data_IF_926853749155
#
_entry.id   IF_926853749155
#
_cell.length_a   1.000
_cell.length_b   1.000
_cell.length_c   1.000
_cell.angle_alpha   90.00
_cell.angle_beta   90.00
_cell.angle_gamma   90.00
#
_symmetry.space_group_name_H-M   'P 1'
#
loop_
_entity.id
_entity.type
_entity.pdbx_description
1 polymer ?
#
# COMPACT_ATOMS: atom_id res chain seq x y z
N UNK A 1 -37.25 -25.71 14.11
CA UNK A 1 -36.34 -26.77 13.94
C UNK A 1 -35.52 -25.65 12.87
N UNK A 2 -34.52 -25.47 13.30
CA UNK A 2 -33.84 -24.53 12.34
C UNK A 2 -33.10 -25.75 11.12
N UNK A 3 -33.24 -25.82 9.92
CA UNK A 3 -32.49 -25.89 9.10
C UNK A 3 -31.31 -25.93 8.54
N UNK A 4 -30.20 -26.46 9.06
CA UNK A 4 -28.51 -26.21 8.78
C UNK A 4 -28.59 -26.70 6.94
N UNK A 5 -28.07 -25.95 6.65
CA UNK A 5 -27.71 -26.89 5.20
C UNK A 5 -25.61 -26.58 5.14
N UNK A 6 -24.89 -27.26 4.87
CA UNK A 6 -23.50 -27.33 5.35
C UNK A 6 -23.10 -26.90 3.56
N UNK A 7 -22.29 -25.73 3.44
CA UNK A 7 -21.94 -25.58 2.03
C UNK A 7 -20.65 -26.48 1.98
N UNK A 8 -20.52 -26.94 0.19
CA UNK A 8 -19.72 -27.51 -0.30
C UNK A 8 -18.91 -26.55 -1.19
N UNK A 9 -17.69 -26.71 -1.64
CA UNK A 9 -16.57 -26.27 -2.26
C UNK A 9 -17.20 -25.30 -3.44
N UNK A 10 -18.30 -26.13 -3.97
CA UNK A 10 -18.95 -25.47 -5.30
C UNK A 10 -20.12 -24.21 -4.56
N UNK A 11 -20.19 -24.08 -3.79
CA UNK A 11 -21.14 -23.02 -2.39
C UNK A 11 -20.48 -22.28 -1.86
N UNK A 12 -18.96 -21.88 -2.12
CA UNK A 12 -18.10 -20.93 -2.21
C UNK A 12 -17.34 -20.55 -2.66
N UNK A 13 -17.36 -19.05 -3.23
CA UNK A 13 -16.17 -18.16 -4.45
C UNK A 13 -15.45 -17.42 -3.65
N UNK A 14 -14.35 -17.45 -3.66
CA UNK A 14 -13.27 -16.38 -3.01
C UNK A 14 -13.03 -15.26 -4.32
N UNK A 15 -13.12 -14.06 -3.97
CA UNK A 15 -12.62 -12.99 -5.21
C UNK A 15 -11.20 -12.25 -4.35
N UNK A 16 -10.49 -11.52 -5.11
CA UNK A 16 -9.30 -10.45 -4.91
C UNK A 16 -9.51 -9.55 -5.36
N UNK A 17 -10.06 -8.59 -4.92
CA UNK A 17 -9.97 -7.51 -5.41
C UNK A 17 -9.12 -6.26 -4.87
N UNK A 18 -8.11 -5.69 -6.30
CA UNK A 18 -7.07 -4.56 -5.98
C UNK A 18 -8.07 -3.55 -5.90
N UNK A 19 -8.21 -2.59 -5.01
CA UNK A 19 -8.20 -1.15 -4.44
C UNK A 19 -7.53 -0.11 -4.62
N UNK A 20 -7.25 0.65 -4.77
CA UNK A 20 -5.91 1.83 -5.28
C UNK A 20 -6.63 3.09 -4.42
N UNK A 21 -6.29 4.17 -3.95
CA UNK A 21 -6.38 4.95 -2.81
C UNK A 21 -5.37 6.34 -2.86
N UNK A 22 -5.72 7.82 -2.87
CA UNK A 22 -4.53 8.31 -2.77
C UNK A 22 -3.52 8.00 -0.50
N UNK A 23 -2.25 7.71 -0.84
CA UNK A 23 -1.64 8.29 0.18
C UNK A 23 -1.51 8.91 1.19
N UNK A 24 -1.56 10.24 0.50
CA UNK A 24 -1.54 11.59 1.25
C UNK A 24 -2.23 11.74 2.26
N UNK A 25 -2.24 12.73 3.28
CA UNK A 25 -2.87 13.36 4.14
C UNK A 25 -4.44 14.02 3.19
N UNK A 26 -5.36 13.37 4.26
CA UNK A 26 -6.79 13.73 4.11
C UNK A 26 -7.05 12.94 2.34
N UNK A 27 -6.57 11.73 2.39
CA UNK A 27 -6.62 10.71 0.91
C UNK A 27 -6.16 11.29 -0.34
N UNK A 28 -5.53 12.40 -0.47
CA UNK A 28 -4.89 13.17 -1.78
C UNK A 28 -4.15 12.06 -2.20
N UNK A 29 -4.37 12.43 -3.61
CA UNK A 29 -3.37 10.81 -4.49
C UNK A 29 -1.91 12.04 -5.11
N UNK A 30 -2.03 13.54 -4.98
CA UNK A 30 -1.13 14.14 -5.01
C UNK A 30 -1.07 15.40 -4.27
N UNK A 31 0.32 15.87 -3.61
CA UNK A 31 0.56 17.47 -2.81
C UNK A 31 1.52 17.56 -3.93
N UNK A 32 1.48 19.38 -4.05
CA UNK A 32 2.26 20.33 -4.43
C UNK A 32 3.64 21.18 -3.37
N UNK A 33 2.68 20.88 -2.25
CA UNK A 33 3.97 21.93 -1.26
C UNK A 33 4.12 21.04 0.18
N UNK A 34 5.61 21.37 0.60
CA UNK A 34 6.40 20.36 0.99
C UNK A 34 6.79 21.35 1.94
N UNK A 35 7.24 20.85 3.15
CA UNK A 35 7.42 21.63 4.71
C UNK A 35 8.61 21.29 5.55
N UNK A 36 9.01 21.29 6.33
CA UNK A 36 10.14 20.79 7.05
C UNK A 36 9.80 21.43 8.75
N UNK A 37 10.34 20.95 9.94
CA UNK A 37 10.42 21.04 10.82
C UNK A 37 11.53 21.61 11.47
N UNK A 38 11.87 23.25 11.67
CA UNK A 38 12.86 23.94 12.08
C UNK A 38 13.28 23.08 13.67
N UNK A 39 12.99 22.32 13.88
CA UNK A 39 12.56 21.67 15.40
C UNK A 39 13.47 20.59 15.38
N UNK A 40 13.26 19.75 13.99
CA UNK A 40 13.36 18.04 13.49
C UNK A 40 15.26 18.50 13.55
N UNK A 41 15.14 20.08 13.12
CA UNK A 41 16.84 20.50 12.52
C UNK A 41 17.58 20.47 13.45
N UNK A 42 17.50 20.76 14.67
CA UNK A 42 18.23 21.13 15.86
C UNK A 42 18.83 19.33 16.36
N UNK A 43 17.61 18.43 16.21
CA UNK A 43 17.70 17.43 16.85
C UNK A 43 17.74 16.39 16.32
N UNK A 44 16.90 16.03 14.83
CA UNK A 44 17.61 14.64 13.94
C UNK A 44 17.59 14.91 12.80
N UNK A 45 17.61 16.56 12.75
CA UNK A 45 17.99 16.56 10.76
C UNK A 45 19.08 16.39 10.50
N UNK A 46 20.66 16.04 11.14
CA UNK A 46 21.40 15.22 10.29
C UNK A 46 21.41 13.58 9.82
N UNK A 47 20.03 13.09 10.07
CA UNK A 47 19.61 11.64 10.25
C UNK A 47 18.78 11.66 9.16
N UNK A 48 17.46 12.56 9.35
CA UNK A 48 16.39 12.86 8.61
C UNK A 48 15.79 13.64 8.28
N UNK A 49 15.08 14.08 7.13
CA UNK A 49 13.67 14.95 7.14
C UNK A 49 12.72 14.86 6.98
N UNK A 50 11.61 14.71 8.06
CA UNK A 50 10.52 14.63 8.19
C UNK A 50 9.45 16.23 6.59
N UNK A 51 8.90 15.18 5.87
CA UNK A 51 8.29 16.08 5.05
C UNK A 51 7.13 16.21 5.21
N UNK A 52 6.25 17.70 5.11
CA UNK A 52 5.00 17.81 5.65
C UNK A 52 4.18 18.31 4.18
N UNK A 53 2.94 17.96 4.24
CA UNK A 53 2.20 18.65 3.38
C UNK A 53 1.41 20.38 3.47
N UNK A 54 0.93 20.44 5.20
CA UNK A 54 1.02 21.24 5.46
C UNK A 54 1.88 22.25 6.58
N UNK A 55 1.71 23.23 6.89
CA UNK A 55 3.30 23.66 7.46
C UNK A 55 3.06 23.42 9.05
N UNK A 56 3.25 22.56 9.64
CA UNK A 56 3.63 21.53 11.21
C UNK A 56 3.85 23.36 11.93
N UNK A 57 4.36 24.70 12.08
CA UNK A 57 4.19 25.58 13.05
C UNK A 57 3.20 25.99 12.52
N UNK A 58 2.10 26.12 11.98
CA UNK A 58 1.22 26.76 12.18
C UNK A 58 -0.06 26.46 11.56
N UNK A 59 -0.46 24.57 11.48
CA UNK A 59 -1.38 23.71 11.38
C UNK A 59 -1.32 22.52 12.37
N UNK A 60 -2.15 22.44 13.50
CA UNK A 60 -1.78 21.53 14.58
C UNK A 60 -2.61 19.62 13.24
N UNK A 61 -2.97 19.96 12.46
CA UNK A 61 -3.17 18.65 12.13
C UNK A 61 -2.01 18.46 10.98
N UNK A 62 -1.18 19.32 10.97
CA UNK A 62 -0.01 18.85 10.03
C UNK A 62 0.36 17.10 10.02
N UNK A 63 0.88 16.43 9.50
CA UNK A 63 1.05 14.92 9.49
C UNK A 63 2.45 15.03 8.58
N UNK A 64 3.38 14.08 8.90
CA UNK A 64 4.59 13.62 8.04
C UNK A 64 3.71 12.42 7.11
N UNK A 65 4.28 13.03 5.78
CA UNK A 65 3.87 12.44 4.70
C UNK A 65 4.87 11.85 4.51
N UNK A 66 6.70 11.91 4.46
CA UNK A 66 7.68 10.76 3.83
C UNK A 66 8.48 11.59 4.65
N UNK A 67 9.55 10.67 5.18
CA UNK A 67 10.95 11.11 5.56
C UNK A 67 12.05 10.98 4.37
N UNK A 68 12.88 11.79 4.36
CA UNK A 68 14.20 11.76 3.30
C UNK A 68 15.43 12.02 3.98
N UNK A 69 16.05 11.18 4.09
CA UNK A 69 17.47 10.62 4.30
C UNK A 69 18.82 10.30 3.19
N UNK A 70 19.69 10.84 3.35
CA UNK A 70 21.49 10.10 2.84
C UNK A 70 22.22 9.49 3.25
N UNK A 71 22.46 8.34 2.90
CA UNK A 71 23.03 7.29 3.39
C UNK A 71 24.52 7.20 2.92
N UNK A 72 25.51 7.40 3.37
CA UNK A 72 27.21 6.80 2.61
C UNK A 72 27.66 5.36 3.33
N UNK A 73 28.14 4.66 2.38
CA UNK A 73 29.17 3.59 3.50
C UNK A 73 29.91 3.70 4.54
N UNK A 74 31.24 4.87 3.91
CA UNK A 74 32.46 4.99 4.79
C UNK A 74 31.44 6.57 5.58
N UNK A 75 30.37 7.02 5.76
CA UNK A 75 30.21 7.95 6.32
C UNK A 75 30.07 9.50 5.97
N UNK A 76 30.17 9.43 4.91
CA UNK A 76 30.95 10.89 3.79
C UNK A 76 29.82 11.78 3.69
N UNK A 77 29.95 12.87 3.93
CA UNK A 77 28.59 14.37 4.17
C UNK A 77 28.09 14.21 5.20
N UNK A 78 28.73 13.73 6.09
CA UNK A 78 28.10 13.96 7.69
C UNK A 78 29.51 14.12 8.70
N UNK A 79 29.05 15.25 9.34
CA UNK A 79 30.33 15.48 10.77
C UNK A 79 30.71 14.17 11.56
N UNK A 80 32.02 13.89 11.95
CA UNK A 80 32.30 13.06 12.85
C UNK A 80 31.57 13.24 14.25
N UNK A 81 31.61 12.86 15.04
CA UNK A 81 31.67 12.96 16.56
C UNK A 81 32.69 13.47 16.70
N UNK A 82 33.31 14.77 17.47
CA UNK A 82 34.78 14.60 18.27
C UNK A 82 35.09 13.75 18.80
N UNK A 83 36.16 13.22 19.14
CA UNK A 83 36.75 12.05 19.84
C UNK A 83 36.14 10.39 19.37
N UNK A 84 34.98 10.02 18.79
CA UNK A 84 34.87 8.78 18.59
C UNK A 84 35.27 8.58 16.72
N UNK A 85 35.75 7.88 16.18
CA UNK A 85 36.02 6.97 14.99
C UNK A 85 34.96 5.82 14.81
N UNK A 86 34.30 6.23 13.75
CA UNK A 86 33.65 5.63 13.06
C UNK A 86 31.54 5.56 13.21
N UNK A 87 31.34 6.97 14.43
CA UNK A 87 30.37 6.89 14.68
C UNK A 87 29.36 8.15 13.24
N UNK A 88 29.35 7.69 12.25
CA UNK A 88 28.79 8.67 11.26
C UNK A 88 27.54 8.93 10.88
N UNK A 89 26.44 9.49 11.02
CA UNK A 89 25.49 9.54 11.07
C UNK A 89 24.72 9.08 9.51
N UNK A 90 25.60 9.26 8.57
CA UNK A 90 25.41 8.88 7.05
C UNK A 90 25.79 7.48 7.08
N UNK A 91 26.53 6.83 7.52
CA UNK A 91 27.03 5.58 7.73
C UNK A 91 26.07 4.43 8.67
N UNK A 92 25.64 5.32 9.59
CA UNK A 92 24.15 4.17 10.10
C UNK A 92 23.14 4.17 9.36
N UNK A 93 22.61 5.12 8.91
CA UNK A 93 21.65 5.14 7.83
C UNK A 93 21.92 4.02 6.82
N UNK A 94 23.05 4.30 6.34
CA UNK A 94 23.51 2.96 5.40
C UNK A 94 23.20 1.82 5.60
N UNK A 95 23.61 1.37 6.82
CA UNK A 95 23.90 0.21 7.10
C UNK A 95 21.95 -0.49 7.89
N UNK A 96 21.54 0.47 8.32
CA UNK A 96 19.44 0.32 8.46
C UNK A 96 18.97 -0.12 7.19
N UNK A 97 19.25 0.31 5.80
CA UNK A 97 18.64 0.30 4.76
C UNK A 97 19.09 -1.09 3.88
N UNK A 98 20.98 -1.02 4.09
CA UNK A 98 21.19 -2.03 3.63
C UNK A 98 20.85 -3.72 4.27
N UNK A 99 20.53 -3.11 5.86
CA UNK A 99 20.27 -4.57 6.22
C UNK A 99 19.12 -5.11 6.19
N UNK A 100 18.01 -4.17 5.96
CA UNK A 100 17.02 -4.08 5.20
C UNK A 100 16.49 -4.94 4.14
N UNK A 101 17.66 -4.27 3.00
CA UNK A 101 16.68 -4.23 1.66
C UNK A 101 17.62 -5.65 1.11
N UNK A 102 18.87 -5.50 1.25
CA UNK A 102 20.21 -6.40 0.65
C UNK A 102 20.40 -7.74 1.31
N UNK A 103 20.51 -9.19 1.21
CA UNK A 103 21.06 -9.88 2.06
C UNK A 103 22.59 -9.44 2.54
N UNK A 104 22.96 -10.64 3.67
CA UNK A 104 23.73 -10.46 4.09
C UNK A 104 25.24 -10.24 3.28
N UNK A 105 25.98 -9.36 3.79
CA UNK A 105 27.66 -8.83 3.17
C UNK A 105 27.51 -8.08 2.42
N UNK A 106 26.15 -7.45 1.75
CA UNK A 106 26.13 -6.91 0.49
C UNK A 106 26.87 -5.54 0.89
N UNK A 107 28.09 -4.87 0.13
CA UNK A 107 28.85 -3.91 0.62
C UNK A 107 28.24 -2.91 0.10
N UNK A 108 27.48 -2.88 -1.03
CA UNK A 108 27.29 -1.38 -2.02
C UNK A 108 26.00 -2.21 -2.69
N UNK A 109 25.12 -0.84 -3.19
CA UNK A 109 24.05 -0.79 -3.81
C UNK A 109 24.22 -0.58 -5.38
N UNK A 110 23.07 -1.69 -6.05
CA UNK A 110 23.30 -1.76 -7.50
C UNK A 110 22.33 -1.02 -8.31
N UNK A 111 22.42 0.15 -9.21
CA UNK A 111 21.16 0.24 -9.81
C UNK A 111 21.51 -0.06 -11.04
N UNK A 112 20.85 -1.10 -11.70
CA UNK A 112 21.15 -1.51 -13.30
C UNK A 112 22.47 -1.96 -13.67
N UNK A 113 23.53 -1.05 -14.19
CA UNK A 113 24.77 -1.46 -14.70
C UNK A 113 26.11 -1.08 -13.54
N UNK A 114 25.29 -0.37 -12.83
CA UNK A 114 26.19 0.43 -11.55
C UNK A 114 26.35 -0.34 -10.00
N UNK A 115 27.18 -1.34 -10.25
CA UNK A 115 27.24 -2.19 -9.06
C UNK A 115 27.90 -1.83 -7.76
N UNK A 116 28.66 -1.26 -7.62
CA UNK A 116 29.44 -0.51 -6.89
C UNK A 116 29.31 0.86 -6.54
N UNK A 117 27.70 1.55 -5.83
CA UNK A 117 27.36 2.81 -5.73
C UNK A 117 27.29 2.47 -4.29
N UNK A 118 28.25 3.28 -3.06
CA UNK A 118 28.46 3.79 -2.19
C UNK A 118 27.24 5.02 -1.63
N UNK A 119 26.51 5.25 -2.26
CA UNK A 119 25.40 6.10 -1.82
C UNK A 119 24.39 6.07 -2.05
N UNK A 120 23.30 6.38 -1.81
CA UNK A 120 22.13 7.02 -2.14
C UNK A 120 21.19 8.00 -0.83
N UNK A 121 20.21 8.32 -1.96
CA UNK A 121 19.11 8.91 -0.93
C UNK A 121 17.95 7.83 -0.88
N UNK A 122 17.26 8.13 0.81
CA UNK A 122 15.68 7.36 0.42
C UNK A 122 14.61 8.23 0.72
N UNK A 123 13.44 7.98 0.28
CA UNK A 123 12.29 8.52 0.91
C UNK A 123 11.58 7.41 1.19
N UNK A 124 11.34 7.29 2.27
CA UNK A 124 10.53 6.15 3.22
C UNK A 124 9.22 6.87 3.93
N UNK A 125 7.99 6.09 3.18
CA UNK A 125 6.87 6.23 3.35
C UNK A 125 6.15 5.71 4.92
N UNK A 126 5.80 6.07 5.61
CA UNK A 126 4.81 4.81 7.04
C UNK A 126 3.93 4.71 6.66
N UNK A 127 4.05 2.87 7.51
CA UNK A 127 3.53 1.60 6.92
C UNK A 127 1.62 2.10 7.30
N UNK A 128 1.61 2.91 8.39
CA UNK A 128 0.46 3.43 8.53
C UNK A 128 -0.16 4.40 7.28
N UNK A 129 0.65 4.50 6.39
CA UNK A 129 -0.18 5.15 5.32
C UNK A 129 -0.27 4.70 3.93
N UNK A 130 0.70 3.63 3.48
CA UNK A 130 0.45 2.62 2.64
C UNK A 130 -0.22 1.58 2.75
N UNK A 131 -0.30 1.12 4.18
CA UNK A 131 -1.15 0.32 4.58
C UNK A 131 -0.52 -0.85 4.27
N UNK A 132 -0.98 -1.57 3.54
CA UNK A 132 -0.24 -2.89 2.39
C UNK A 132 0.75 -2.26 2.20
N UNK A 133 0.77 -1.70 0.56
CA UNK A 133 2.02 -1.36 -0.02
C UNK A 133 1.22 0.02 -1.47
N UNK A 134 2.67 0.20 -1.83
CA UNK A 134 2.39 0.94 -2.54
C UNK A 134 1.99 0.81 -4.41
N UNK A 135 0.90 1.31 -4.76
CA UNK A 135 0.42 0.93 -6.14
C UNK A 135 2.08 0.93 -6.86
N UNK A 136 2.24 -0.04 -8.19
CA UNK A 136 3.37 0.63 -9.03
C UNK A 136 2.63 0.56 -9.81
N UNK A 137 3.64 1.57 -10.72
CA UNK A 137 3.13 2.85 -11.61
C UNK A 137 2.18 3.94 -11.45
N UNK A 138 1.52 3.69 -10.39
CA UNK A 138 0.71 4.72 -9.42
C UNK A 138 1.67 6.02 -8.78
N UNK A 139 2.50 6.52 -9.04
CA UNK A 139 3.36 7.59 -8.74
C UNK A 139 4.53 8.05 -9.75
N UNK A 140 4.50 9.43 -9.05
CA UNK A 140 5.50 10.01 -10.13
C UNK A 140 5.52 11.37 -9.05
N UNK A 141 7.53 11.66 -9.08
CA UNK A 141 8.03 12.67 -8.21
C UNK A 141 8.71 13.51 -8.98
N UNK A 142 8.32 14.77 -8.97
CA UNK A 142 8.96 16.00 -9.54
C UNK A 142 10.11 16.83 -8.85
N UNK A 143 11.00 16.19 -9.25
CA UNK A 143 12.69 16.80 -9.20
C UNK A 143 13.01 17.83 -9.70
N UNK A 144 13.51 19.54 -9.13
CA UNK A 144 13.75 20.68 -9.56
C UNK A 144 15.19 20.96 -9.06
N UNK A 145 16.47 21.39 -9.99
CA UNK A 145 17.59 22.12 -9.18
C UNK A 145 17.66 23.30 -10.10
N UNK A 146 17.88 24.89 -9.99
CA UNK A 146 17.52 25.76 -11.03
C UNK A 146 16.95 25.56 -11.72
N UNK A 147 16.67 25.76 -13.11
CA UNK A 147 16.25 25.69 -14.16
C UNK A 147 15.78 24.33 -14.62
N UNK A 148 16.89 23.21 -14.48
CA UNK A 148 16.36 22.14 -14.75
C UNK A 148 15.50 21.41 -13.90
N UNK A 149 14.71 20.55 -14.67
CA UNK A 149 14.05 19.54 -13.99
C UNK A 149 13.64 18.40 -14.10
N UNK A 150 13.43 17.49 -13.55
CA UNK A 150 13.01 15.97 -14.08
C UNK A 150 11.82 15.44 -13.32
N UNK A 151 11.46 14.15 -14.12
CA UNK A 151 10.30 13.97 -13.70
C UNK A 151 10.18 11.94 -13.69
N UNK A 152 10.36 11.37 -12.24
CA UNK A 152 10.79 10.16 -12.17
C UNK A 152 9.14 9.49 -11.77
N UNK A 153 9.22 8.05 -12.14
CA UNK A 153 8.25 7.33 -12.17
C UNK A 153 8.89 6.09 -11.98
N UNK A 154 8.21 4.71 -11.72
CA UNK A 154 9.06 3.38 -11.77
C UNK A 154 8.45 3.03 -13.31
N UNK A 155 8.94 1.75 -13.31
CA UNK A 155 9.21 1.00 -14.80
C UNK A 155 8.34 -0.21 -14.74
N UNK A 156 7.29 -0.40 -13.44
CA UNK A 156 6.21 -1.37 -13.85
C UNK A 156 5.34 -1.94 -15.12
N UNK A 157 5.26 -0.88 -15.67
CA UNK A 157 4.68 -0.72 -17.22
C UNK A 157 5.16 -1.70 -17.75
N UNK A 158 6.41 -1.84 -17.92
CA UNK A 158 6.97 -2.54 -18.99
C UNK A 158 7.98 -4.15 -17.75
N UNK A 159 7.62 -3.76 -16.75
CA UNK A 159 8.77 -4.58 -16.48
C UNK A 159 7.51 -5.09 -14.78
N UNK A 160 6.40 -5.99 -15.51
CA UNK A 160 5.76 -5.95 -14.71
C UNK A 160 5.47 -7.29 -13.83
N UNK A 161 6.99 -7.56 -13.14
CA UNK A 161 7.38 -8.80 -12.61
C UNK A 161 8.35 -8.48 -11.45
N UNK A 162 8.74 -6.92 -11.98
CA UNK A 162 9.96 -6.37 -10.88
C UNK A 162 10.99 -7.28 -11.56
N UNK A 163 12.20 -6.46 -10.59
CA UNK A 163 13.38 -7.23 -10.85
C UNK A 163 13.61 -8.24 -10.50
N UNK A 164 14.51 -9.24 -11.38
CA UNK A 164 15.23 -10.63 -10.60
C UNK A 164 16.21 -10.94 -9.81
N UNK A 165 16.92 -9.55 -9.33
CA UNK A 165 17.82 -9.25 -7.97
C UNK A 165 17.31 -10.23 -6.84
N UNK A 166 19.11 -10.83 -6.54
CA UNK A 166 18.41 -11.65 -4.79
C UNK A 166 18.22 -10.26 -3.88
N UNK A 167 17.05 -9.87 -3.48
CA UNK A 167 17.03 -8.83 -2.48
C UNK A 167 15.58 -9.85 -1.22
N UNK A 168 15.88 -8.92 -0.08
CA UNK A 168 15.25 -9.59 1.26
C UNK A 168 13.51 -9.34 0.89
N UNK A 169 13.55 -8.53 -0.21
CA UNK A 169 12.13 -8.12 -0.57
C UNK A 169 11.94 -8.00 -2.39
N UNK A 170 10.44 -8.44 -2.41
CA UNK A 170 10.32 -8.47 -3.45
C UNK A 170 8.82 -8.10 -3.81
N UNK A 171 8.04 -7.66 -5.03
CA UNK A 171 8.71 -7.24 -6.18
C UNK A 171 9.94 -5.73 -5.87
N UNK A 172 10.39 -5.85 -6.74
CA UNK A 172 11.41 -4.10 -6.90
C UNK A 172 10.94 -3.33 -8.54
N UNK A 173 11.21 -2.06 -8.52
CA UNK A 173 11.36 -1.77 -9.80
C UNK A 173 12.25 -0.55 -9.81
N UNK A 174 12.83 -0.40 -11.27
CA UNK A 174 13.22 0.73 -11.75
C UNK A 174 12.90 1.98 -11.65
N UNK A 175 13.61 3.23 -10.61
CA UNK A 175 13.25 4.27 -11.01
C UNK A 175 14.16 4.89 -12.42
N UNK A 176 12.89 5.75 -13.33
CA UNK A 176 13.17 6.33 -14.59
C UNK A 176 12.35 7.20 -14.71
N UNK A 177 12.87 7.92 -15.22
CA UNK A 177 12.65 9.71 -16.51
C UNK A 177 11.52 9.24 -16.60
N UNK A 178 10.40 9.75 -16.58
CA UNK A 178 9.23 9.63 -17.25
C UNK A 178 7.64 10.30 -16.66
N UNK A 179 6.86 10.08 -17.07
CA UNK A 179 5.40 10.99 -16.99
C UNK A 179 4.22 9.93 -16.61
N UNK A 180 3.21 10.43 -15.87
CA UNK A 180 2.14 9.30 -16.05
C UNK A 180 1.34 9.92 -16.73
N UNK A 181 1.09 11.53 -16.28
CA UNK A 181 0.13 12.60 -17.04
C UNK A 181 -0.14 12.03 -18.95
N UNK A 182 -0.86 11.87 -19.02
CA UNK A 182 -1.98 11.39 -20.29
C UNK A 182 -1.22 9.59 -20.17
N UNK A 183 -1.50 9.29 -19.47
CA UNK A 183 -0.95 7.93 -19.45
C UNK A 183 1.38 6.95 -19.48
N UNK A 184 1.47 6.60 -19.16
CA UNK A 184 2.79 6.23 -18.69
C UNK A 184 3.53 6.24 -20.22
N UNK A 185 4.42 7.45 -19.88
CA UNK A 185 5.35 7.19 -20.77
C UNK A 185 7.34 7.41 -19.97
N UNK A 186 8.05 6.61 -20.85
CA UNK A 186 9.03 6.49 -20.18
C UNK A 186 10.44 6.95 -21.09
N UNK A 187 10.75 8.26 -20.83
CA UNK A 187 12.01 8.76 -21.85
C UNK A 187 13.33 7.50 -22.22
N UNK A 188 13.51 6.78 -21.10
CA UNK A 188 14.72 5.72 -20.74
C UNK A 188 14.36 5.15 -20.46
N UNK A 189 14.63 3.84 -21.15
CA UNK A 189 14.40 2.55 -20.07
C UNK A 189 15.76 2.04 -19.22
N UNK A 190 15.79 1.52 -18.06
CA UNK A 190 16.33 1.29 -16.62
C UNK A 190 17.61 0.85 -17.75
N UNK A 191 17.23 -0.55 -18.22
CA UNK A 191 18.37 -1.02 -18.68
C UNK A 191 19.15 -0.71 -20.26
N UNK A 192 19.08 0.81 -20.38
CA UNK A 192 19.33 2.08 -21.46
C UNK A 192 20.25 2.95 -20.73
N UNK A 193 20.16 3.14 -19.38
CA UNK A 193 20.92 4.11 -18.69
C UNK A 193 22.43 4.00 -19.18
N UNK A 194 22.92 4.77 -19.40
CA UNK A 194 24.50 4.44 -19.47
C UNK A 194 25.51 3.62 -18.17
N UNK A 195 25.85 2.33 -18.19
CA UNK A 195 26.76 1.87 -16.85
C UNK A 195 27.21 2.09 -16.15
N UNK A 196 28.29 3.20 -16.35
CA UNK A 196 28.84 4.44 -15.35
C UNK A 196 28.07 5.03 -14.19
N UNK A 197 26.56 5.24 -14.60
CA UNK A 197 26.06 6.07 -13.95
C UNK A 197 24.71 5.16 -13.25
N UNK A 198 23.95 4.18 -14.15
CA UNK A 198 23.22 2.84 -13.51
C UNK A 198 21.63 3.90 -13.77
N UNK A 199 20.54 2.94 -13.35
CA UNK A 199 18.86 3.65 -13.36
C UNK A 199 19.37 5.24 -12.02
N UNK A 200 18.65 5.46 -12.33
CA UNK A 200 17.87 6.94 -11.12
C UNK A 200 17.52 6.34 -9.82
N UNK A 201 17.22 4.88 -9.66
CA UNK A 201 17.27 4.03 -8.58
C UNK A 201 16.61 2.99 -9.03
N UNK A 202 16.12 2.56 -7.48
CA UNK A 202 15.03 1.52 -6.86
C UNK A 202 14.03 1.38 -6.42
N UNK A 203 12.58 1.22 -6.12
CA UNK A 203 11.49 1.51 -6.10
C UNK A 203 10.98 -0.21 -5.43
N UNK A 204 10.59 0.19 -4.04
CA UNK A 204 9.86 -1.03 -3.32
C UNK A 204 8.52 -0.89 -2.56
N UNK A 205 7.72 -1.16 -3.45
CA UNK A 205 6.37 -1.14 -3.12
C UNK A 205 6.11 -1.24 -1.91
N UNK A 206 6.28 -2.50 -0.98
CA UNK A 206 6.03 -3.13 -0.14
C UNK A 206 6.49 -2.45 1.22
N UNK A 207 7.66 -2.14 1.28
CA UNK A 207 8.25 -1.18 2.33
C UNK A 207 8.40 0.32 2.11
N UNK A 208 7.61 0.62 0.64
CA UNK A 208 6.93 2.26 0.37
C UNK A 208 8.17 2.98 1.36
N UNK A 209 9.86 2.64 0.01
CA UNK A 209 10.76 2.75 0.07
C UNK A 209 11.23 3.18 -1.24
N UNK A 210 11.50 4.32 -1.50
CA UNK A 210 12.30 4.59 -3.12
C UNK A 210 13.70 5.04 -2.60
N UNK A 211 14.46 4.39 -3.14
CA UNK A 211 16.06 4.61 -3.42
C UNK A 211 16.43 4.88 -4.16
N UNK A 212 17.07 6.50 -4.08
CA UNK A 212 17.62 7.42 -5.43
C UNK A 212 18.82 7.40 -5.76
N UNK A 213 19.74 7.15 -6.87
CA UNK A 213 21.16 6.85 -7.34
C UNK A 213 21.57 8.70 -7.04
N UNK A 214 22.20 8.90 -6.20
CA UNK A 214 22.84 9.75 -6.31
C UNK A 214 23.99 10.27 -7.32
N UNK A 215 24.43 9.65 -7.72
CA UNK A 215 25.59 9.76 -9.25
C UNK A 215 24.60 9.78 -10.45
N UNK A 216 23.62 9.47 -10.59
CA UNK A 216 22.71 9.37 -11.75
C UNK A 216 22.01 11.00 -12.11
N UNK A 217 21.80 11.35 -10.43
CA UNK A 217 20.89 12.21 -10.29
C UNK A 217 21.70 13.48 -10.27
N UNK A 218 23.14 13.59 -10.19
CA UNK A 218 24.43 14.49 -10.22
C UNK A 218 24.66 14.62 -11.97
N UNK A 219 24.33 13.98 -12.39
CA UNK A 219 24.33 13.91 -14.44
C UNK A 219 23.09 14.89 -15.27
N UNK A 220 23.10 14.72 -16.09
CA UNK A 220 21.87 15.13 -16.72
C UNK A 220 21.07 14.37 -16.88
N UNK A 221 19.11 15.33 -16.60
CA UNK A 221 19.08 16.53 -16.55
C UNK A 221 19.13 17.53 -15.45
N UNK A 222 19.14 16.60 -14.35
CA UNK A 222 19.11 17.27 -13.13
C UNK A 222 20.04 17.93 -12.65
N UNK A 223 21.38 17.22 -12.96
CA UNK A 223 22.38 18.14 -12.38
C UNK A 223 22.16 18.20 -10.86
N UNK A 224 22.14 17.29 -9.78
CA UNK A 224 22.12 17.49 -8.69
C UNK A 224 23.24 17.17 -7.63
N UNK A 225 24.46 18.21 -7.04
CA UNK A 225 26.04 17.92 -7.37
C UNK A 225 25.43 17.25 -5.68
N UNK A 226 25.38 15.70 -5.44
CA UNK A 226 25.86 15.34 -4.05
C UNK A 226 27.51 15.42 -3.26
N UNK A 227 27.67 15.89 -2.51
CA UNK A 227 29.05 15.94 -2.11
C UNK A 227 29.26 15.17 -0.72
N UNK A 228 30.15 13.98 -0.82
CA UNK A 228 30.47 13.16 -0.57
C UNK A 228 32.12 13.74 0.31
N UNK A 229 32.36 14.85 0.91
CA UNK A 229 33.28 15.19 1.13
C UNK A 229 34.05 14.37 2.97
N UNK A 230 35.20 14.35 2.94
CA UNK A 230 35.15 13.34 4.59
C UNK A 230 35.02 14.47 5.66
N UNK A 231 34.51 14.03 6.92
CA UNK A 231 33.93 15.05 7.63
C UNK A 231 33.65 16.65 7.21
N UNK A 232 32.40 16.55 6.54
CA UNK A 232 31.91 17.62 6.57
C UNK A 232 30.44 17.34 6.47
N UNK A 233 29.65 18.40 7.04
CA UNK A 233 28.45 18.72 6.65
C UNK A 233 27.76 19.49 5.35
N UNK A 234 27.68 17.99 4.35
CA UNK A 234 26.96 18.96 3.10
C UNK A 234 25.69 18.97 2.89
N UNK A 235 24.77 18.23 3.87
CA UNK A 235 23.63 18.43 3.91
C UNK A 235 22.74 18.04 2.60
N UNK A 236 23.06 16.77 2.15
CA UNK A 236 22.78 16.32 0.99
C UNK A 236 21.38 16.03 1.14
N UNK A 237 21.16 15.46 2.14
CA UNK A 237 19.47 14.96 2.36
C UNK A 237 18.73 16.54 2.19
N UNK A 238 19.11 17.58 2.57
CA UNK A 238 18.53 19.18 2.55
C UNK A 238 18.35 19.52 1.29
N UNK A 239 19.82 18.98 0.14
CA UNK A 239 19.55 19.48 -1.00
C UNK A 239 18.72 18.86 -2.08
N UNK A 240 18.12 17.52 -1.67
CA UNK A 240 16.73 16.95 -2.40
C UNK A 240 15.69 17.04 -1.84
N UNK A 241 15.57 17.57 -0.18
CA UNK A 241 14.45 18.22 -0.04
C UNK A 241 13.99 19.09 -0.71
N UNK A 242 15.38 20.58 -1.28
CA UNK A 242 14.69 21.38 -1.64
C UNK A 242 14.54 21.39 -3.26
N UNK A 243 14.89 20.02 -3.46
CA UNK A 243 14.64 19.51 -4.55
C UNK A 243 13.35 19.37 -5.03
N UNK A 244 12.82 18.67 -4.43
CA UNK A 244 11.16 18.21 -4.28
C UNK A 244 10.62 19.42 -3.96
N UNK A 245 10.48 20.00 -3.10
CA UNK A 245 10.07 21.36 -2.70
C UNK A 245 10.06 22.30 -4.16
N UNK A 246 11.03 22.43 -4.90
CA UNK A 246 11.22 23.49 -6.20
C UNK A 246 10.73 22.51 -7.43
N UNK A 247 10.73 21.22 -6.86
CA UNK A 247 9.67 20.36 -8.09
C UNK A 247 8.35 20.37 -8.44
N UNK A 248 7.89 20.84 -6.86
CA UNK A 248 6.10 20.90 -6.38
C UNK A 248 5.34 20.01 -6.91
N UNK A 249 5.57 18.64 -6.95
CA UNK A 249 4.47 17.64 -7.53
C UNK A 249 5.24 16.75 -6.81
N UNK A 250 4.44 15.43 -6.16
CA UNK A 250 4.32 13.83 -5.36
C UNK A 250 3.01 13.63 -5.53
N UNK A 251 2.69 12.81 -6.86
CA UNK A 251 1.71 11.74 -6.98
C UNK A 251 1.59 10.76 -6.54
N UNK A 252 1.06 10.00 -5.49
CA UNK A 252 1.24 8.51 -5.44
C UNK A 252 0.08 8.13 -4.74
N UNK A 253 -0.50 6.86 -4.74
CA UNK A 253 -1.26 5.84 -4.53
C UNK A 253 -0.84 4.90 -4.01
N UNK A 254 -1.78 3.92 -3.31
CA UNK A 254 -1.55 2.65 -2.43
C UNK A 254 -2.58 1.75 -2.96
N UNK A 255 -2.65 0.34 -2.91
CA UNK A 255 -3.01 -0.55 -3.35
C UNK A 255 -3.01 -1.39 -1.98
N UNK A 256 -4.49 -1.40 -1.95
CA UNK A 256 -5.19 -2.74 -0.79
C UNK A 256 -5.62 -4.26 -1.47
N UNK A 257 -5.56 -5.18 -1.40
CA UNK A 257 -5.94 -6.52 -1.76
C UNK A 257 -6.86 -6.50 -0.80
N UNK A 258 -8.55 -6.64 -1.13
CA UNK A 258 -9.37 -7.08 -0.44
C UNK A 258 -10.07 -8.39 -0.92
N UNK A 259 -9.69 -9.07 -0.06
CA UNK A 259 -10.00 -11.14 -0.15
C UNK A 259 -11.95 -10.65 0.11
N UNK A 260 -12.74 -10.62 -0.87
CA UNK A 260 -14.03 -11.21 -0.96
C UNK A 260 -14.81 -12.73 -0.33
N UNK A 261 -15.16 -13.31 0.08
CA UNK A 261 -15.62 -14.10 -0.27
C UNK A 261 -17.05 -14.21 -0.04
N UNK A 262 -17.77 -15.16 -1.42
CA UNK A 262 -19.44 -15.22 -1.30
C UNK A 262 -19.43 -16.42 -1.39
N UNK A 263 -20.55 -16.43 -0.50
CA UNK A 263 -21.53 -17.64 0.13
C UNK A 263 -22.76 -17.81 -1.20
N UNK A 264 -22.78 -19.02 -1.21
CA UNK A 264 -24.30 -18.91 -2.44
C UNK A 264 -25.10 -19.87 -1.45
N UNK A 265 -25.89 -19.07 -0.76
CA UNK A 265 -26.84 -20.48 -0.10
C UNK A 265 -28.15 -20.41 -0.85
N UNK A 266 -28.38 -21.90 -1.31
CA UNK A 266 -29.27 -22.14 -2.27
C UNK A 266 -30.11 -23.15 -1.14
N UNK A 267 -31.51 -22.47 -0.97
CA UNK A 267 -32.90 -23.10 -0.57
C UNK A 267 -33.52 -23.67 -1.12
N UNK A 268 -33.21 -24.96 -1.83
CA UNK A 268 -34.01 -26.08 -2.44
C UNK A 268 -35.14 -25.93 -2.51
N UNK A 269 -36.20 -26.54 -3.46
CA UNK A 269 -37.57 -26.87 -3.52
C UNK A 269 -38.04 -27.15 -2.64
N UNK A 270 -37.59 -28.49 -2.15
CA UNK A 270 -37.74 -29.39 -1.21
C UNK A 270 -37.81 -28.47 0.78
N UNK A 271 -36.81 -27.83 0.80
CA UNK A 271 -36.34 -27.08 1.84
C UNK A 271 -36.68 -25.92 2.68
N UNK A 272 -37.20 -25.56 3.56
CA UNK A 272 -37.51 -24.26 3.95
C UNK A 272 -38.99 -23.75 4.25
N UNK A 273 -39.20 -24.72 3.66
CA UNK A 273 -41.36 -24.30 3.30
C UNK A 273 -42.43 -24.83 4.88
N UNK A 274 -41.70 -24.71 6.01
CA UNK A 274 -42.34 -25.16 7.15
C UNK A 274 -41.81 -24.10 7.85
N UNK A 275 -42.75 -23.66 9.13
CA UNK A 275 -42.19 -22.31 9.97
C UNK A 275 -42.72 -23.10 11.57
N UNK A 276 -42.23 -22.95 12.51
CA UNK A 276 -42.40 -23.09 13.75
C UNK A 276 -42.84 -21.59 14.42
N UNK A 277 -42.99 -20.49 13.89
CA UNK A 277 -43.32 -19.13 14.03
C UNK A 277 -45.00 -19.26 14.66
N UNK A 278 -45.58 -18.40 16.06
CA UNK A 278 -46.90 -18.84 16.30
C UNK A 278 -47.96 -18.36 15.58
N UNK A 279 -47.66 -17.72 15.07
CA UNK A 279 -48.80 -16.95 13.74
C UNK A 279 -49.17 -17.81 12.38
N UNK A 280 -48.62 -18.98 12.45
CA UNK A 280 -48.82 -20.31 11.53
C UNK A 280 -50.00 -21.31 12.51
N UNK A 281 -50.34 -21.05 13.89
CA UNK A 281 -50.84 -21.42 14.20
C UNK A 281 -52.54 -20.67 14.92
N UNK A 282 -54.15 -21.66 14.46
CA UNK A 282 -54.82 -20.74 15.14
C UNK A 282 -55.16 -20.74 16.42
N UNK A 283 -54.51 -22.00 17.26
CA UNK A 283 -54.45 -22.09 18.52
C UNK A 283 -53.17 -22.51 19.27
N UNK A 284 -52.42 -21.41 20.07
CA UNK A 284 -51.46 -21.17 20.73
C UNK A 284 -51.48 -21.23 22.60
N UNK A 285 -52.39 -22.29 22.86
CA UNK A 285 -52.08 -22.86 24.04
C UNK A 285 -51.85 -24.20 24.16
N UNK A 286 -51.03 -24.54 25.38
CA UNK A 286 -50.63 -26.11 25.32
C UNK A 286 -51.23 -26.85 25.22
N UNK A 287 -50.93 -27.83 24.11
CA UNK A 287 -51.51 -29.29 23.96
C UNK A 287 -51.76 -30.02 22.77
N UNK A 288 -52.29 -28.72 21.74
CA UNK A 288 -52.47 -28.84 20.31
C UNK A 288 -52.15 -27.49 19.20
N UNK A 289 -51.34 -27.72 18.50
CA UNK A 289 -51.11 -26.91 17.68
C UNK A 289 -52.07 -26.88 16.43
N UNK A 290 -52.91 -26.31 16.28
CA UNK A 290 -53.71 -26.77 14.54
C UNK A 290 -52.97 -25.71 14.11
N UNK A 291 -52.87 -25.80 12.43
CA UNK A 291 -52.38 -24.99 11.30
C UNK A 291 -54.05 -24.35 10.86
N UNK A 292 -53.62 -23.13 10.36
CA UNK A 292 -54.59 -22.43 9.91
C UNK A 292 -54.70 -23.08 8.55
N UNK A 293 -56.18 -23.40 8.57
CA UNK A 293 -56.85 -24.26 7.32
C UNK A 293 -56.22 -24.06 5.98
N UNK A 294 -56.30 -23.22 5.58
CA UNK A 294 -55.75 -22.68 4.39
C UNK A 294 -53.91 -22.95 4.52
N UNK A 295 -53.17 -22.81 5.03
CA UNK A 295 -51.91 -22.88 5.37
C UNK A 295 -51.59 -24.37 4.97
N UNK A 296 -52.54 -25.72 5.53
CA UNK A 296 -52.20 -26.87 5.88
C UNK A 296 -51.74 -27.63 4.63
N UNK A 297 -52.61 -26.79 3.18
CA UNK A 297 -52.72 -27.20 1.97
C UNK A 297 -51.35 -26.73 1.42
N UNK A 298 -51.16 -25.10 1.83
CA UNK A 298 -49.89 -24.30 0.66
C UNK A 298 -49.49 -23.64 1.79
N UNK A 299 -48.27 -24.35 2.27
CA UNK A 299 -47.89 -23.63 3.68
C UNK A 299 -46.76 -22.22 2.67
N UNK A 300 -47.19 -20.63 2.97
CA UNK A 300 -46.50 -19.50 2.72
C UNK A 300 -45.57 -19.52 3.57
N UNK A 301 -43.80 -19.83 3.73
CA UNK A 301 -42.97 -19.35 4.48
C UNK A 301 -42.10 -18.38 4.20
N UNK A 302 -41.64 -17.30 4.47
CA UNK A 302 -41.19 -16.33 4.55
C UNK A 302 -39.34 -16.16 4.61
N UNK A 303 -38.06 -16.19 3.84
CA UNK A 303 -37.05 -16.12 4.40
C UNK A 303 -36.85 -14.45 4.45
N UNK A 304 -36.38 -14.07 6.02
CA UNK A 304 -36.10 -12.83 6.41
C UNK A 304 -34.51 -12.85 6.55
N UNK A 305 -33.95 -13.89 7.00
CA UNK A 305 -32.60 -13.56 7.67
C UNK A 305 -31.95 -14.60 7.40
N UNK A 306 -30.51 -14.45 7.30
CA UNK A 306 -29.94 -15.80 7.12
C UNK A 306 -28.32 -15.64 8.37
N UNK A 307 -28.54 -16.85 8.99
CA UNK A 307 -26.79 -16.94 9.72
C UNK A 307 -25.82 -18.34 9.27
N UNK A 308 -24.94 -17.22 9.82
CA UNK A 308 -23.46 -18.97 9.16
C UNK A 308 -23.05 -18.89 10.93
N UNK A 309 -22.80 -20.13 10.29
CA UNK A 309 -22.38 -21.20 11.79
C UNK A 309 -21.35 -21.68 11.39
N UNK A 310 -20.37 -21.71 12.34
CA UNK A 310 -19.20 -23.23 12.73
C UNK A 310 -19.17 -24.24 13.01
N UNK A 311 -18.64 -25.17 12.29
CA UNK A 311 -18.70 -26.44 12.68
C UNK A 311 -19.32 -26.79 14.35
N UNK A 312 -19.08 -26.37 15.54
CA UNK A 312 -19.08 -26.16 16.40
C UNK A 312 -20.69 -25.65 17.21
N UNK A 313 -21.47 -24.88 15.97
CA UNK A 313 -22.95 -24.71 15.96
C UNK A 313 -22.65 -23.04 16.83
N UNK A 314 -21.60 -22.28 16.86
CA UNK A 314 -21.60 -21.11 17.11
C UNK A 314 -21.64 -19.94 15.21
N UNK A 315 -22.55 -19.04 16.29
CA UNK A 315 -23.42 -17.92 15.37
C UNK A 315 -21.44 -16.92 14.75
N UNK A 316 -21.28 -16.94 13.49
CA UNK A 316 -20.57 -16.18 13.15
C UNK A 316 -20.92 -14.97 12.39
N UNK A 317 -21.90 -14.84 11.88
CA UNK A 317 -22.59 -13.75 10.87
C UNK A 317 -23.84 -14.07 10.93
N UNK A 318 -24.25 -12.73 11.04
CA UNK A 318 -26.27 -12.75 10.59
C UNK A 318 -26.45 -11.90 9.70
N UNK A 319 -27.09 -11.96 8.69
CA UNK A 319 -27.27 -10.51 7.62
C UNK A 319 -28.78 -10.63 7.45
N UNK A 320 -29.69 -9.64 7.17
CA UNK A 320 -30.89 -9.55 7.06
C UNK A 320 -31.37 -9.34 5.50
N UNK A 321 -32.38 -9.80 4.86
CA UNK A 321 -32.71 -9.64 3.88
C UNK A 321 -33.39 -8.42 3.84
N UNK A 322 -33.63 -7.46 2.49
CA UNK A 322 -34.06 -5.97 2.50
C UNK A 322 -35.45 -6.37 2.32
N UNK A 323 -36.03 -7.86 1.48
CA UNK A 323 -37.48 -8.16 1.31
C UNK A 323 -37.58 -9.36 1.61
N UNK A 324 -38.42 -9.67 2.43
CA UNK A 324 -38.78 -11.74 2.35
C UNK A 324 -38.97 -11.90 1.27
N UNK A 325 -38.31 -12.97 1.27
CA UNK A 325 -37.94 -14.37 -0.12
C UNK A 325 -39.62 -15.56 0.45
N UNK A 326 -40.51 -15.20 -0.36
CA UNK A 326 -41.32 -16.46 -0.30
C UNK A 326 -41.17 -17.49 -0.80
N UNK A 327 -40.87 -18.58 -0.04
CA UNK A 327 -40.85 -20.05 -0.14
C UNK A 327 -41.91 -21.10 -0.58
N UNK A 328 -41.51 -21.97 -1.27
CA UNK A 328 -42.72 -22.71 -1.20
C UNK A 328 -42.37 -24.05 -2.38
N UNK A 329 -42.88 -25.33 -2.15
CA UNK A 329 -42.06 -26.05 -3.13
C UNK A 329 -42.15 -26.15 -4.52
N UNK A 330 -42.94 -25.02 -5.28
CA UNK A 330 -42.66 -24.78 -6.13
C UNK A 330 -41.77 -23.43 -6.28
N UNK A 331 -40.62 -22.74 -5.92
CA UNK A 331 -40.29 -21.90 -5.39
C UNK A 331 -38.74 -22.31 -5.11
N UNK A 332 -37.45 -22.26 -5.62
CA UNK A 332 -36.21 -22.57 -4.71
C UNK A 332 -35.58 -20.82 -4.62
N UNK A 333 -34.48 -20.52 -4.37
CA UNK A 333 -34.18 -18.90 -3.95
C UNK A 333 -32.55 -19.78 -3.64
N UNK A 334 -31.88 -18.64 -4.32
CA UNK A 334 -30.39 -18.64 -4.29
C UNK A 334 -30.31 -17.16 -3.40
N UNK A 335 -29.23 -17.40 -2.34
CA UNK A 335 -29.24 -15.79 -1.61
C UNK A 335 -27.32 -15.98 -1.62
N UNK A 336 -26.88 -14.39 -2.24
CA UNK A 336 -25.81 -14.72 -2.27
C UNK A 336 -25.04 -13.61 -0.94
N UNK A 337 -24.44 -14.25 -0.30
CA UNK A 337 -23.87 -13.63 1.38
C UNK A 337 -22.30 -13.41 0.47
N UNK A 338 -21.97 -11.97 0.81
CA UNK A 338 -20.34 -11.07 0.85
C UNK A 338 -20.16 -10.93 2.27
N UNK A 339 -18.75 -11.93 2.22
CA UNK A 339 -18.11 -11.14 3.46
C UNK A 339 -16.83 -10.32 2.99
N UNK A 340 -16.03 -9.60 3.56
CA UNK A 340 -15.03 -8.89 2.86
C UNK A 340 -14.47 -8.59 4.17
N UNK A 341 -13.26 -8.91 4.15
CA UNK A 341 -12.27 -8.79 5.38
C UNK A 341 -10.99 -8.09 4.69
#
# INVERSE_FOLDING_TARGET
MSAYRNFTGEDVSEDTGIVTSGIWQDGASNIITFFSSSAQYTNTGDYNIDVYRYDPSTNASASVQFGLVYGHREGSGSLGTKGATGDRTTAAVFGQFNNLINPPETTNFTFQGNTDVKQFYALSINRARMREAIEPGGWELHLKNGANKIKLIDDSSTNKGGNNFERNFSPEFNIVSGTLVGGTDINTAASAEADIMGSYGTFYPSLGVLLLNPERLSGAPLLLATLSGSNADNRNNRKLFDSVVAGAKFQMRRKEEITSVHYFVRATSNNFNSTTNESYYTQSVAGVKEIIPGMKTDPKTYITSVGLYNNANELLAIAKLSKPILKSRAREALIKVKLDF
#
